data_IF_383214842604
#
_entry.id   IF_383214842604
#
_cell.length_a   1.000
_cell.length_b   1.000
_cell.length_c   1.000
_cell.angle_alpha   90.00
_cell.angle_beta   90.00
_cell.angle_gamma   90.00
#
_symmetry.space_group_name_H-M   'P 1'
#
loop_
_entity.id
_entity.type
_entity.pdbx_description
1 polymer ?
#
# COMPACT_ATOMS: atom_id res chain seq x y z
N UNK A 1 -26.03 9.93 32.47
CA UNK A 1 -27.14 9.37 31.50
C UNK A 1 -26.53 9.88 29.87
N UNK A 2 -25.81 11.14 30.04
CA UNK A 2 -25.55 11.50 28.01
C UNK A 2 -24.53 11.37 27.77
N UNK A 3 -23.30 11.48 28.72
CA UNK A 3 -21.90 11.37 28.32
C UNK A 3 -21.38 9.67 27.90
N UNK A 4 -22.43 9.02 28.57
CA UNK A 4 -21.86 7.24 28.24
C UNK A 4 -22.72 6.88 26.96
N UNK A 5 -23.93 7.32 26.50
CA UNK A 5 -24.22 7.41 25.23
C UNK A 5 -23.29 7.69 24.09
N UNK A 6 -23.02 9.26 24.50
CA UNK A 6 -21.85 9.87 22.85
C UNK A 6 -20.98 9.14 23.09
N UNK A 7 -20.37 8.32 24.26
CA UNK A 7 -18.78 7.88 23.92
C UNK A 7 -19.29 6.09 23.36
N UNK A 8 -19.91 5.70 23.95
CA UNK A 8 -20.66 4.18 22.98
C UNK A 8 -20.71 4.72 20.75
N UNK A 9 -21.69 5.45 21.02
CA UNK A 9 -22.05 6.08 19.74
C UNK A 9 -20.20 6.32 18.72
N UNK A 10 -19.55 7.19 19.37
CA UNK A 10 -18.18 6.79 18.96
C UNK A 10 -17.53 5.85 18.72
N UNK A 11 -17.80 4.47 19.69
CA UNK A 11 -16.62 3.67 19.56
C UNK A 11 -17.46 3.23 18.48
N UNK A 12 -18.85 2.93 17.99
CA UNK A 12 -19.69 2.63 17.54
C UNK A 12 -19.37 2.57 16.02
N UNK A 13 -19.06 4.46 15.83
CA UNK A 13 -18.66 4.83 14.96
C UNK A 13 -17.06 4.48 14.20
N UNK A 14 -16.32 4.16 15.07
CA UNK A 14 -15.11 4.54 15.06
C UNK A 14 -14.71 2.41 14.56
N UNK A 15 -15.60 2.07 15.04
CA UNK A 15 -15.63 0.44 14.47
C UNK A 15 -15.54 0.23 13.34
N UNK A 16 -17.27 0.65 12.91
CA UNK A 16 -17.52 0.89 11.63
C UNK A 16 -16.53 1.67 10.59
N UNK A 17 -15.60 2.29 10.83
CA UNK A 17 -14.82 3.15 9.99
C UNK A 17 -13.37 1.72 9.97
N UNK A 18 -13.20 1.18 11.08
CA UNK A 18 -12.23 0.25 10.92
C UNK A 18 -12.29 -0.94 10.58
N UNK A 19 -13.27 -1.12 10.42
CA UNK A 19 -13.93 -2.57 9.21
C UNK A 19 -14.43 -1.77 7.75
N UNK A 20 -14.82 -0.76 8.02
CA UNK A 20 -14.64 -0.09 5.90
C UNK A 20 -12.96 -0.35 5.87
N UNK A 21 -12.04 0.22 6.44
CA UNK A 21 -10.39 0.35 6.00
C UNK A 21 -9.99 -1.22 5.69
N UNK A 22 -10.45 -2.05 6.70
CA UNK A 22 -9.61 -3.36 6.70
C UNK A 22 -10.52 -4.02 4.94
N UNK A 23 -11.93 -3.75 5.15
CA UNK A 23 -12.34 -4.26 3.29
C UNK A 23 -11.97 -3.65 2.44
N UNK A 24 -11.77 -2.21 2.19
CA UNK A 24 -11.16 -1.53 1.43
C UNK A 24 -9.33 -2.02 1.39
N UNK A 25 -8.70 -1.88 2.20
CA UNK A 25 -7.46 -2.40 2.17
C UNK A 25 -7.19 -3.94 0.85
N UNK A 26 -7.71 -4.98 1.99
CA UNK A 26 -8.20 -6.33 1.49
C UNK A 26 -8.84 -6.25 -0.08
N UNK A 27 -9.51 -5.23 -0.69
CA UNK A 27 -9.82 -5.14 -1.70
C UNK A 27 -8.31 -4.50 -2.79
N UNK A 28 -8.09 -3.35 -2.25
CA UNK A 28 -7.01 -2.93 -3.11
C UNK A 28 -5.98 -3.99 -3.06
N UNK A 29 -5.27 -4.79 -2.27
CA UNK A 29 -4.37 -5.80 -2.00
C UNK A 29 -4.80 -6.88 -3.05
N UNK A 30 -6.20 -7.37 -3.02
CA UNK A 30 -6.65 -8.42 -4.42
C UNK A 30 -6.64 -7.27 -6.04
N UNK A 31 -6.98 -6.14 -6.04
CA UNK A 31 -6.57 -5.43 -7.58
C UNK A 31 -4.93 -5.69 -7.43
N UNK A 32 -4.59 -5.56 -6.88
CA UNK A 32 -2.57 -5.32 -7.14
C UNK A 32 -1.94 -6.66 -7.55
N UNK A 33 -2.65 -7.59 -6.60
CA UNK A 33 -2.24 -8.91 -6.73
C UNK A 33 -2.56 -9.45 -8.08
N UNK A 34 -3.98 -9.07 -8.57
CA UNK A 34 -4.23 -9.65 -9.79
C UNK A 34 -3.73 -8.68 -11.23
N UNK A 35 -3.09 -7.48 -11.02
CA UNK A 35 -2.28 -6.73 -12.11
C UNK A 35 -1.05 -7.10 -12.19
N UNK A 36 -0.30 -7.79 -11.29
CA UNK A 36 0.98 -8.44 -11.08
C UNK A 36 1.02 -9.48 -11.49
N UNK A 37 -0.07 -10.28 -11.57
CA UNK A 37 -0.18 -11.77 -11.89
C UNK A 37 -0.42 -11.83 -13.41
N UNK A 38 -1.35 -11.02 -14.13
CA UNK A 38 -1.65 -10.37 -15.53
C UNK A 38 -0.19 -9.96 -16.17
N UNK A 39 0.96 -9.39 -15.33
CA UNK A 39 2.10 -8.31 -15.91
C UNK A 39 3.11 -9.72 -16.60
N UNK A 40 3.04 -9.73 -17.92
CA UNK A 40 4.20 -10.15 -18.46
C UNK A 40 5.75 -10.24 -18.16
N UNK A 41 6.54 -10.94 -17.65
CA UNK A 41 7.91 -10.69 -17.37
C UNK A 41 8.63 -9.90 -18.16
N UNK A 42 8.81 -10.01 -19.35
CA UNK A 42 9.33 -8.86 -20.34
C UNK A 42 8.97 -7.42 -19.81
N UNK A 43 7.46 -7.14 -19.71
CA UNK A 43 7.00 -5.98 -19.38
C UNK A 43 7.07 -5.33 -17.83
N UNK A 44 7.51 -7.09 -16.65
CA UNK A 44 8.02 -6.07 -15.22
C UNK A 44 9.70 -6.10 -15.59
N UNK A 45 10.41 -6.12 -16.62
CA UNK A 45 11.85 -6.00 -16.33
C UNK A 45 11.78 -4.54 -17.50
N UNK A 46 11.12 -4.34 -18.08
CA UNK A 46 11.00 -3.23 -19.14
C UNK A 46 11.79 -2.17 -19.12
N UNK A 47 12.64 -1.95 -19.67
CA UNK A 47 13.65 -1.27 -20.20
C UNK A 47 13.16 0.56 -20.60
N UNK A 48 11.89 0.80 -21.03
CA UNK A 48 11.63 1.56 -21.59
C UNK A 48 11.18 2.71 -21.14
N UNK A 49 10.28 2.36 -19.53
CA UNK A 49 10.04 3.00 -18.83
C UNK A 49 10.59 3.64 -17.67
N UNK A 50 10.86 5.16 -17.60
CA UNK A 50 11.60 5.67 -16.49
C UNK A 50 11.42 4.78 -15.01
N UNK A 51 9.93 5.07 -14.41
CA UNK A 51 9.47 4.17 -13.11
C UNK A 51 8.97 2.67 -13.81
N UNK A 52 10.27 2.04 -13.21
CA UNK A 52 10.38 0.52 -13.88
C UNK A 52 8.52 -0.45 -13.42
N UNK A 53 8.49 -1.30 -14.00
CA UNK A 53 6.74 -1.93 -13.81
C UNK A 53 7.43 -2.21 -12.08
N UNK A 54 8.29 -3.53 -11.60
CA UNK A 54 8.39 -4.19 -10.67
C UNK A 54 8.63 -2.82 -9.27
N UNK A 55 9.38 -1.58 -9.71
CA UNK A 55 9.25 -0.57 -8.47
C UNK A 55 8.42 -0.14 -8.12
N UNK A 56 7.36 -0.39 -9.60
CA UNK A 56 5.98 0.77 -9.04
C UNK A 56 5.08 -0.24 -7.83
N UNK A 57 5.17 -1.38 -8.76
CA UNK A 57 4.37 -2.74 -7.45
C UNK A 57 5.11 -3.09 -6.44
N UNK A 58 6.58 -3.07 -6.33
CA UNK A 58 7.36 -2.68 -4.70
C UNK A 58 6.88 -1.51 -4.17
N UNK A 59 7.27 -0.31 -4.90
CA UNK A 59 7.12 1.02 -3.87
C UNK A 59 5.25 1.50 -3.76
N UNK A 60 4.35 0.24 -4.28
CA UNK A 60 3.20 0.36 -3.77
C UNK A 60 3.14 -0.52 -2.34
N UNK A 61 3.21 -1.98 -2.66
CA UNK A 61 3.36 -3.00 -1.55
C UNK A 61 3.89 -2.46 -0.50
N UNK A 62 5.21 -1.88 -0.39
CA UNK A 62 6.22 -1.53 0.52
C UNK A 62 5.22 0.09 1.33
N UNK A 63 5.46 0.82 0.93
CA UNK A 63 4.84 2.32 1.05
C UNK A 63 3.21 1.56 1.91
N UNK A 64 2.16 0.64 1.50
CA UNK A 64 1.02 0.33 2.38
C UNK A 64 1.33 -0.06 3.07
N UNK A 65 2.04 -1.41 3.34
CA UNK A 65 2.92 -1.62 4.50
C UNK A 65 3.09 -0.50 5.51
N UNK A 66 3.76 0.22 5.85
CA UNK A 66 4.59 1.13 6.27
C UNK A 66 3.37 1.91 6.97
N UNK A 67 2.61 2.75 5.69
CA UNK A 67 1.63 3.60 6.08
C UNK A 67 0.22 3.22 7.01
N UNK A 68 0.52 1.12 7.13
CA UNK A 68 -0.99 1.22 7.54
C UNK A 68 -0.12 0.69 8.81
N UNK A 69 0.85 1.11 9.52
CA UNK A 69 1.23 1.31 11.05
C UNK A 69 1.11 2.37 11.83
N UNK A 70 1.05 2.38 13.00
CA UNK A 70 0.64 2.86 14.22
C UNK A 70 1.37 4.39 14.01
N UNK A 71 2.70 4.11 13.68
CA UNK A 71 3.97 5.47 13.19
C UNK A 71 5.30 4.68 12.84
N UNK A 72 5.70 5.58 11.88
CA UNK A 72 6.95 5.38 11.72
C UNK A 72 8.06 4.84 12.60
N UNK A 73 8.05 4.81 13.88
CA UNK A 73 8.82 3.73 14.90
C UNK A 73 8.21 2.42 14.93
N UNK A 74 7.27 1.94 14.74
CA UNK A 74 6.02 0.64 14.57
C UNK A 74 6.75 0.03 13.79
N UNK A 75 7.07 0.83 12.59
CA UNK A 75 7.23 0.08 11.26
C UNK A 75 8.60 -1.01 11.25
N UNK A 76 8.22 -2.45 11.05
CA UNK A 76 8.83 -3.41 10.70
C UNK A 76 9.15 -3.89 9.60
N UNK A 77 10.12 -3.54 8.75
CA UNK A 77 10.20 -3.93 7.62
C UNK A 77 10.15 -5.79 7.86
N UNK A 78 9.38 -5.97 6.40
CA UNK A 78 9.60 -7.44 5.80
C UNK A 78 11.17 -8.11 5.96
N UNK A 79 11.43 -9.01 6.70
CA UNK A 79 13.05 -9.92 7.15
C UNK A 79 13.37 -10.08 5.39
N UNK A 80 14.39 -10.13 5.16
CA UNK A 80 14.80 -10.24 3.82
C UNK A 80 14.75 -9.31 2.44
N UNK A 81 13.20 -8.27 2.73
CA UNK A 81 13.26 -7.64 1.87
C UNK A 81 13.63 -5.97 1.70
N UNK A 82 14.51 -5.84 0.51
CA UNK A 82 15.35 -4.62 0.46
C UNK A 82 14.50 -3.36 0.55
N UNK A 83 15.00 -2.36 1.01
CA UNK A 83 14.37 -0.82 1.28
C UNK A 83 14.56 -0.50 -0.18
N UNK A 84 13.24 1.05 0.08
CA UNK A 84 13.19 1.96 -1.48
C UNK A 84 14.28 2.41 -1.61
N UNK A 85 15.20 2.83 -0.11
CA UNK A 85 16.29 3.82 -0.65
C UNK A 85 17.16 2.98 -1.12
N UNK A 86 17.82 1.32 -0.82
CA UNK A 86 18.59 0.58 -1.66
C UNK A 86 18.57 0.55 -2.82
N UNK A 87 17.53 0.53 -3.27
CA UNK A 87 16.86 1.12 -5.05
C UNK A 87 16.67 2.31 -5.59
N UNK A 88 16.78 3.28 -5.03
CA UNK A 88 16.87 4.82 -5.39
C UNK A 88 18.10 5.64 -5.36
N UNK A 89 18.72 4.69 -4.23
CA UNK A 89 20.19 5.87 -3.75
C UNK A 89 19.76 6.90 -3.16
N UNK A 90 18.31 7.11 -3.08
CA UNK A 90 17.51 8.41 -2.59
C UNK A 90 16.11 7.95 -2.11
N UNK A 91 15.57 8.84 -1.14
CA UNK A 91 13.97 8.61 -1.11
C UNK A 91 13.77 9.93 -1.59
N UNK A 92 13.79 10.12 -2.74
CA UNK A 92 13.14 11.05 -3.51
C UNK A 92 11.72 10.35 -4.49
N UNK A 93 10.57 11.34 -5.07
CA UNK A 93 9.74 10.90 -5.64
C UNK A 93 9.63 11.75 -6.73
N UNK A 94 9.51 11.30 -8.08
CA UNK A 94 10.17 9.70 -8.18
C UNK A 94 11.37 9.49 -8.11
N UNK A 95 11.65 8.28 -7.58
CA UNK A 95 13.10 8.00 -6.70
C UNK A 95 14.17 8.04 -8.47
N UNK A 96 14.56 8.95 -8.27
CA UNK A 96 15.79 9.00 -9.40
C UNK A 96 17.25 8.43 -9.37
N UNK A 97 17.01 7.15 -9.15
CA UNK A 97 17.93 6.17 -9.48
C UNK A 97 18.46 6.18 -11.04
N UNK A 98 19.71 6.38 -11.93
CA UNK A 98 20.37 6.08 -12.82
C UNK A 98 20.84 4.59 -13.16
N UNK A 99 20.47 3.55 -11.84
CA UNK A 99 21.21 2.42 -12.24
C UNK A 99 19.55 1.50 -11.23
N UNK A 100 19.25 0.43 -11.72
CA UNK A 100 18.47 -0.75 -11.25
C UNK A 100 19.57 -1.21 -10.38
N UNK A 101 18.60 -1.68 -8.99
CA UNK A 101 19.50 -2.84 -8.44
C UNK A 101 19.61 -3.93 -9.41
N UNK A 102 21.30 -4.45 -8.82
CA UNK A 102 21.43 -5.85 -9.26
C UNK A 102 20.83 -7.01 -9.50
N UNK A 103 19.84 -6.65 -8.70
CA UNK A 103 18.38 -7.68 -8.65
C UNK A 103 17.52 -7.38 -8.37
N UNK A 104 16.65 -6.85 -9.39
CA UNK A 104 15.50 -6.19 -9.11
C UNK A 104 14.47 -7.84 -8.47
N UNK A 105 13.18 -6.89 -7.25
CA UNK A 105 12.76 -8.22 -7.28
C UNK A 105 11.66 -8.64 -8.06
N UNK A 106 11.05 -9.94 -8.12
CA UNK A 106 11.09 -11.03 -8.89
C UNK A 106 8.95 -10.27 -8.95
N UNK A 107 8.09 -10.94 -9.75
CA UNK A 107 6.69 -10.96 -9.68
C UNK A 107 6.24 -11.62 -8.14
N UNK A 108 6.93 -13.14 -7.91
CA UNK A 108 7.03 -13.99 -6.79
C UNK A 108 7.12 -13.24 -5.64
N UNK A 109 8.20 -12.65 -5.66
CA UNK A 109 8.88 -11.74 -4.55
C UNK A 109 7.43 -10.37 -3.92
N UNK A 110 7.03 -10.11 -4.81
CA UNK A 110 6.17 -8.93 -4.25
C UNK A 110 4.24 -9.38 -4.18
N UNK A 111 4.33 -10.65 -4.82
CA UNK A 111 3.19 -11.58 -4.41
C UNK A 111 3.22 -12.17 -2.72
N UNK A 112 4.47 -12.43 -2.78
CA UNK A 112 4.45 -12.97 -1.18
C UNK A 112 4.52 -12.18 -0.23
N UNK A 113 5.22 -10.62 -0.53
CA UNK A 113 4.92 -9.27 0.19
C UNK A 113 3.30 -9.41 0.99
N UNK A 114 2.51 -9.40 -0.59
CA UNK A 114 1.27 -8.86 -0.80
C UNK A 114 0.49 -9.65 0.49
N UNK A 115 0.77 -11.01 -0.10
CA UNK A 115 0.20 -11.87 1.37
C UNK A 115 0.76 -11.95 2.09
N UNK A 116 1.94 -11.34 2.81
CA UNK A 116 2.58 -10.95 4.25
C UNK A 116 1.22 -9.83 4.85
N UNK A 117 1.33 -8.73 3.91
CA UNK A 117 0.41 -7.47 4.17
C UNK A 117 -0.98 -7.86 4.14
N UNK A 118 -1.66 -8.59 3.64
CA UNK A 118 -2.99 -9.28 3.83
C UNK A 118 -3.26 -9.98 4.72
N UNK A 119 -2.26 -10.41 5.29
CA UNK A 119 -2.84 -11.76 6.48
C UNK A 119 -2.81 -10.51 7.84
N UNK A 120 -1.49 -9.60 7.51
CA UNK A 120 -1.90 -9.02 8.80
C UNK A 120 -2.47 -7.20 8.76
N UNK A 121 -3.09 -6.62 8.07
CA UNK A 121 -3.89 -5.69 7.37
C UNK A 121 -5.44 -5.45 8.69
N UNK A 122 -5.71 -6.63 9.50
CA UNK A 122 -6.62 -6.87 10.51
C UNK A 122 -6.13 -6.34 11.86
N UNK A 123 -5.28 -6.74 12.35
CA UNK A 123 -4.51 -6.64 13.75
C UNK A 123 -4.13 -5.01 13.12
N UNK A 124 -3.11 -5.13 11.99
CA UNK A 124 -2.65 -3.55 11.99
C UNK A 124 -3.74 -2.39 12.39
N UNK A 125 -5.02 -2.53 11.51
CA UNK A 125 -5.83 -1.60 11.70
C UNK A 125 -6.55 -1.28 12.80
N UNK A 126 -6.82 -2.81 13.40
CA UNK A 126 -7.70 -2.78 15.30
C UNK A 126 -6.80 -2.30 16.16
N UNK A 127 -5.13 -1.69 15.82
CA UNK A 127 -4.55 -1.14 16.60
C UNK A 127 -3.92 0.24 16.49
N UNK A 128 -4.38 0.71 15.20
CA UNK A 128 -4.68 2.60 14.94
C UNK A 128 -5.47 3.23 15.80
N UNK A 129 -5.21 4.01 16.11
CA UNK A 129 -6.88 5.18 17.34
C UNK A 129 -6.41 5.86 15.97
N UNK A 130 -8.02 6.05 15.35
CA UNK A 130 -8.34 6.85 14.30
C UNK A 130 -8.38 8.82 14.77
N UNK A 131 -8.38 8.56 15.98
CA UNK A 131 -8.74 9.79 16.12
C UNK A 131 -7.72 11.05 16.66
N UNK A 132 -6.38 9.91 16.45
CA UNK A 132 -5.30 11.00 16.78
C UNK A 132 -4.73 12.04 15.88
N UNK A 133 -5.01 13.66 16.35
CA UNK A 133 -4.58 14.44 15.56
C UNK A 133 -3.07 14.30 14.76
N UNK A 134 -2.34 13.44 14.52
CA UNK A 134 -1.01 13.07 14.47
C UNK A 134 -1.36 11.99 14.10
N UNK A 135 -0.86 11.69 12.23
CA UNK A 135 -0.52 10.17 11.43
C UNK A 135 0.49 9.74 11.72
N UNK A 136 1.26 10.40 12.57
CA UNK A 136 2.73 9.70 13.29
C UNK A 136 3.91 9.41 12.01
N UNK A 137 3.26 10.22 10.73
CA UNK A 137 4.38 10.12 9.98
C UNK A 137 5.31 11.78 10.11
N UNK A 138 5.90 11.95 10.07
CA UNK A 138 6.85 13.38 10.30
C UNK A 138 6.56 14.26 9.18
N UNK A 139 6.82 13.46 7.95
CA UNK A 139 6.97 14.08 6.57
C UNK A 139 5.45 14.76 6.31
N UNK A 140 4.25 14.00 6.81
CA UNK A 140 3.02 14.70 6.66
C UNK A 140 2.43 15.81 8.02
N UNK A 141 2.62 16.57 7.49
CA UNK A 141 2.29 18.00 8.66
C UNK A 141 0.93 18.30 8.53
N UNK A 142 0.41 18.09 9.52
CA UNK A 142 -0.87 18.73 9.64
C UNK A 142 -1.85 17.47 9.14
N UNK A 143 -1.96 16.25 9.20
CA UNK A 143 -2.50 14.99 8.49
C UNK A 143 -2.86 14.32 9.75
N UNK A 144 -4.34 14.11 10.43
CA UNK A 144 -4.87 12.90 10.94
C UNK A 144 -4.44 12.12 10.54
N UNK A 145 -5.01 10.70 11.79
CA UNK A 145 -4.94 9.60 11.80
C UNK A 145 -5.72 8.74 10.72
N UNK A 146 -6.65 8.91 10.52
CA UNK A 146 -8.02 8.72 10.05
C UNK A 146 -7.56 9.07 8.25
N UNK A 147 -7.89 10.87 8.08
CA UNK A 147 -7.01 11.19 6.74
C UNK A 147 -6.14 10.49 6.41
N UNK A 148 -4.89 9.93 7.06
CA UNK A 148 -3.86 9.44 6.75
C UNK A 148 -4.32 7.99 6.25
N UNK A 149 -5.09 6.77 6.66
CA UNK A 149 -5.54 5.96 5.91
C UNK A 149 -5.76 6.20 4.83
N UNK A 150 -6.89 7.21 4.63
CA UNK A 150 -7.35 7.52 3.34
C UNK A 150 -6.56 7.46 2.37
N UNK A 151 -5.19 8.45 2.62
CA UNK A 151 -4.70 8.34 1.74
C UNK A 151 -3.47 7.61 1.35
N UNK A 152 -3.07 6.68 2.06
CA UNK A 152 -2.65 5.54 1.96
C UNK A 152 -3.54 4.29 0.90
N UNK A 153 -5.46 4.55 1.41
CA UNK A 153 -5.59 3.91 -0.06
C UNK A 153 -5.69 4.12 -0.95
N UNK A 154 -5.75 5.71 -1.20
CA UNK A 154 -5.59 6.45 -2.77
C UNK A 154 -4.21 6.51 -3.20
N UNK A 155 -3.18 6.51 -2.28
CA UNK A 155 -1.79 6.24 -2.86
C UNK A 155 -1.50 4.51 -3.40
N UNK A 156 -2.19 3.63 -2.90
CA UNK A 156 -2.34 2.24 -3.35
C UNK A 156 -2.87 2.29 -4.69
N UNK A 157 -4.29 2.59 -4.48
CA UNK A 157 -4.70 2.62 -6.12
C UNK A 157 -4.46 3.86 -7.09
N UNK A 158 -3.50 4.60 -6.83
CA UNK A 158 -2.81 5.35 -7.74
C UNK A 158 -1.90 4.34 -8.45
N UNK A 159 -0.78 3.83 -8.02
CA UNK A 159 -0.52 3.33 -8.48
C UNK A 159 -0.67 1.60 -9.29
N UNK A 160 -1.85 0.73 -8.34
CA UNK A 160 -2.65 0.16 -9.21
C UNK A 160 -2.97 0.63 -10.56
N UNK A 161 -3.65 1.73 -10.51
CA UNK A 161 -4.37 2.32 -11.83
C UNK A 161 -2.81 2.57 -13.00
N UNK A 162 -1.87 2.91 -12.31
CA UNK A 162 -0.49 3.08 -13.01
C UNK A 162 0.18 1.53 -13.92
N UNK A 163 -0.19 0.33 -13.40
CA UNK A 163 0.13 -0.97 -13.35
C UNK A 163 -0.63 -1.41 -14.73
N UNK A 164 -1.92 -1.16 -13.78
CA UNK A 164 -2.82 -1.80 -14.70
C UNK A 164 -3.19 -1.04 -16.13
N UNK A 165 -2.76 0.11 -16.64
CA UNK A 165 -2.67 0.40 -17.86
C UNK A 165 -1.71 0.11 -18.27
N UNK A 166 -0.19 -0.17 -17.60
CA UNK A 166 0.27 -0.85 -18.62
C UNK A 166 0.63 -2.65 -18.94
N UNK A 167 -0.13 -2.83 -17.98
CA UNK A 167 -0.70 -4.76 -18.22
C UNK A 167 -1.70 -4.36 -19.46
N UNK A 168 -2.24 -3.50 -19.52
CA UNK A 168 -3.86 -3.42 -20.56
C UNK A 168 -2.95 -3.33 -21.69
N UNK A 169 -1.93 -2.19 -21.99
CA UNK A 169 -1.30 -1.79 -23.19
C UNK A 169 -0.57 -3.01 -23.81
N UNK A 170 -0.27 -3.98 -23.16
CA UNK A 170 0.55 -4.94 -23.59
C UNK A 170 -0.15 -6.06 -23.63
N UNK A 171 -1.45 -6.68 -22.90
CA UNK A 171 -1.47 -7.56 -22.83
C UNK A 171 -3.65 -7.66 -23.58
N UNK A 172 -3.81 -6.27 -23.20
CA UNK A 172 -5.13 -6.08 -23.18
C UNK A 172 -6.09 -6.67 -22.34
N UNK A 173 -5.67 -6.45 -20.78
CA UNK A 173 -5.69 -6.93 -19.63
C UNK A 173 -5.60 -6.34 -18.43
N UNK A 174 -6.27 -5.95 -17.80
CA UNK A 174 -5.40 -5.28 -16.38
C UNK A 174 -6.10 -5.73 -15.38
N UNK A 175 -6.72 -6.96 -15.26
CA UNK A 175 -7.29 -7.03 -13.58
C UNK A 175 -8.71 -6.34 -13.31
N UNK A 176 -9.59 -6.64 -12.27
CA UNK A 176 -11.21 -6.98 -12.01
C UNK A 176 -11.18 -5.41 -11.21
N UNK A 177 -12.21 -5.10 -11.00
CA UNK A 177 -12.24 -4.03 -10.05
C UNK A 177 -13.15 -5.03 -8.32
N UNK A 178 -12.41 -4.66 -7.64
CA UNK A 178 -12.72 -4.91 -6.75
C UNK A 178 -13.39 -4.18 -5.46
N UNK A 179 -14.83 -4.63 -5.25
CA UNK A 179 -15.44 -3.61 -4.87
C UNK A 179 -14.96 -3.16 -3.27
N UNK A 180 -14.87 -4.62 -2.42
CA UNK A 180 -14.68 -4.68 -0.80
C UNK A 180 -14.54 -6.46 -0.54
N UNK A 181 -14.20 -6.70 0.37
CA UNK A 181 -13.89 -7.80 1.11
C UNK A 181 -13.99 -7.92 2.13
N UNK A 182 -14.71 -8.96 2.67
CA UNK A 182 -15.18 -8.56 4.17
C UNK A 182 -14.43 -9.58 4.98
#
# INVERSE_FOLDING_TARGET
>A
MDKDKKSTETEIQTEVLKTTLKSQYRATFAMLRQTIELCPDDLWLDESHTNRTWWIAYHATYFTHMYAQVNDYTFKQLKNHPKPDQFSGTITWPPRSKQDPKSPPTREDILLYIDYCESNISPWVDLIDLTVPKCGFWWYKGMDKLEHQFNNLRHIQHHIGQLADRVRNVCDEGGDWVGGIS
#
